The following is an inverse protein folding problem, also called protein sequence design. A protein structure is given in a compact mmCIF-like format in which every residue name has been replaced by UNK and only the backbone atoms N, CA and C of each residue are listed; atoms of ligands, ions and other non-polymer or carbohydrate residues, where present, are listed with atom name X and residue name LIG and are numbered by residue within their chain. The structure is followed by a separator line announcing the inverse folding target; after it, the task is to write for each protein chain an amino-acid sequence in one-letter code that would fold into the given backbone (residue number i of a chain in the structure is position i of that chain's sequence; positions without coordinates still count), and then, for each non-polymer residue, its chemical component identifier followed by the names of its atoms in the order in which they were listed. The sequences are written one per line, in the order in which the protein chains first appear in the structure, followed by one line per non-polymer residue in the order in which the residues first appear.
data_IF_474540118250
#
_entry.id   IF_474540118250
#
_cell.length_a   1.000
_cell.length_b   1.000
_cell.length_c   1.000
_cell.angle_alpha   90.00
_cell.angle_beta   90.00
_cell.angle_gamma   90.00
#
_symmetry.space_group_name_H-M   'P 1'
#
loop_
_entity.id
_entity.type
_entity.pdbx_description
1 polymer ?
#
# COMPACT_ATOMS: atom_id res chain seq x y z
N UNK A 1 -23.53 16.07 5.66
CA UNK A 1 -22.83 14.45 4.94
C UNK A 1 -21.45 14.80 3.86
N UNK A 2 -20.48 14.71 4.08
CA UNK A 2 -19.55 14.56 3.49
C UNK A 2 -19.64 13.79 2.27
N UNK A 3 -19.33 14.08 1.38
CA UNK A 3 -19.72 13.08 -0.02
C UNK A 3 -18.33 12.37 -0.13
N UNK A 4 -18.67 10.84 0.10
CA UNK A 4 -17.31 9.79 0.46
C UNK A 4 -16.67 9.73 -0.71
N UNK A 5 -15.74 10.42 -0.85
CA UNK A 5 -14.51 10.68 -2.20
C UNK A 5 -14.46 8.93 -2.23
N UNK A 6 -14.92 8.41 -3.53
CA UNK A 6 -15.32 7.23 -3.86
C UNK A 6 -13.75 6.54 -4.22
N UNK A 7 -13.71 5.58 -3.86
CA UNK A 7 -12.56 4.55 -3.92
C UNK A 7 -12.31 4.58 -5.75
N UNK A 8 -13.40 5.51 -6.69
CA UNK A 8 -13.07 4.89 -7.93
C UNK A 8 -11.93 6.46 -8.39
N UNK A 9 -12.11 7.33 -7.59
CA UNK A 9 -11.34 8.54 -7.27
C UNK A 9 -9.53 8.66 -7.06
N UNK A 10 -9.54 7.23 -6.54
CA UNK A 10 -8.05 6.30 -6.12
C UNK A 10 -7.94 6.28 -7.27
N UNK A 11 -8.60 5.00 -7.52
CA UNK A 11 -8.00 4.49 -8.77
C UNK A 11 -7.72 5.35 -10.32
N UNK A 12 -8.09 6.31 -10.52
CA UNK A 12 -7.63 7.69 -11.73
C UNK A 12 -6.04 7.77 -10.94
N UNK A 13 -5.86 8.04 -10.22
CA UNK A 13 -4.74 8.37 -9.40
C UNK A 13 -3.48 7.23 -9.34
N UNK A 14 -4.10 5.99 -9.36
CA UNK A 14 -2.60 5.06 -9.24
C UNK A 14 -2.65 5.12 -10.88
N UNK A 15 -3.49 5.14 -11.68
CA UNK A 15 -3.71 4.88 -13.00
C UNK A 15 -2.52 6.13 -13.74
N UNK A 16 -2.86 7.31 -13.46
CA UNK A 16 -1.78 8.23 -13.72
C UNK A 16 -0.04 7.92 -13.02
N UNK A 17 0.06 8.14 -12.46
CA UNK A 17 1.12 7.49 -11.45
C UNK A 17 1.95 6.75 -12.36
N UNK A 18 1.10 5.18 -12.48
CA UNK A 18 1.56 4.02 -13.15
C UNK A 18 1.88 4.16 -14.64
N UNK A 19 0.84 5.46 -15.24
CA UNK A 19 1.45 5.57 -17.03
C UNK A 19 3.13 6.78 -16.69
N UNK A 20 3.33 7.07 -15.54
CA UNK A 20 4.14 8.03 -15.33
C UNK A 20 5.80 7.67 -15.96
N UNK A 21 5.23 6.54 -14.84
CA UNK A 21 6.42 5.31 -14.54
C UNK A 21 6.64 4.76 -15.57
N UNK A 22 5.83 4.38 -16.84
CA UNK A 22 6.19 4.13 -17.77
C UNK A 22 6.61 4.89 -18.67
N UNK A 23 6.02 6.28 -19.02
CA UNK A 23 6.57 6.75 -19.77
C UNK A 23 8.28 7.28 -19.48
N UNK A 24 8.41 7.24 -18.24
CA UNK A 24 9.92 7.62 -17.76
C UNK A 24 10.78 6.49 -17.95
N UNK A 25 10.09 5.37 -17.77
CA UNK A 25 10.77 4.04 -18.21
C UNK A 25 11.16 3.96 -19.80
N UNK A 26 10.18 4.43 -20.73
CA UNK A 26 10.32 4.72 -22.31
C UNK A 26 11.27 5.56 -22.37
N UNK A 27 11.68 7.10 -22.11
CA UNK A 27 12.37 8.07 -22.64
C UNK A 27 14.20 7.02 -21.79
N UNK A 28 13.91 6.56 -20.61
CA UNK A 28 15.06 5.88 -20.09
C UNK A 28 16.01 4.84 -20.86
N UNK A 29 14.85 4.45 -21.58
CA UNK A 29 15.32 3.36 -22.58
C UNK A 29 15.72 3.41 -23.80
N UNK A 30 15.44 4.83 -24.29
CA UNK A 30 15.24 5.72 -25.35
C UNK A 30 16.69 6.37 -25.65
N UNK A 31 16.78 7.32 -23.95
CA UNK A 31 17.92 7.67 -24.03
C UNK A 31 18.87 7.53 -22.32
N UNK A 32 19.55 6.22 -22.60
CA UNK A 32 19.94 6.17 -21.26
C UNK A 32 21.17 6.99 -20.24
N UNK A 33 20.86 8.34 -20.32
CA UNK A 33 21.29 9.38 -19.72
C UNK A 33 20.94 8.90 -18.18
N UNK A 34 22.24 9.45 -17.50
CA UNK A 34 22.03 9.44 -15.91
C UNK A 34 20.90 10.65 -15.93
N UNK A 35 20.45 11.17 -16.76
CA UNK A 35 19.23 11.95 -16.25
C UNK A 35 17.95 11.50 -16.66
N UNK A 36 17.77 10.98 -17.36
CA UNK A 36 16.58 9.98 -16.95
C UNK A 36 16.58 9.09 -16.27
N UNK A 37 17.62 8.28 -15.93
CA UNK A 37 17.71 7.22 -14.79
C UNK A 37 17.17 7.82 -13.74
N UNK A 38 17.87 9.20 -13.51
CA UNK A 38 17.43 10.07 -12.30
C UNK A 38 15.73 10.43 -12.20
N UNK A 39 15.54 10.64 -13.55
CA UNK A 39 14.13 11.29 -13.36
C UNK A 39 12.96 9.85 -13.05
N UNK A 40 13.52 8.64 -13.96
CA UNK A 40 13.05 7.20 -13.84
C UNK A 40 12.76 7.01 -12.49
N UNK A 41 13.59 7.44 -11.53
CA UNK A 41 13.98 6.99 -10.34
C UNK A 41 12.85 7.46 -9.46
N UNK A 42 13.24 9.07 -9.64
CA UNK A 42 11.80 10.10 -8.73
C UNK A 42 10.78 9.04 -9.05
N UNK A 43 10.43 9.42 -10.31
CA UNK A 43 8.77 9.28 -10.70
C UNK A 43 8.81 7.60 -10.28
N UNK A 44 9.19 6.80 -10.11
CA UNK A 44 9.26 5.25 -9.62
C UNK A 44 9.04 5.55 -8.30
N UNK A 45 9.33 6.00 -7.53
CA UNK A 45 9.12 6.25 -6.02
C UNK A 45 8.08 6.88 -5.52
N UNK A 46 7.87 8.30 -6.51
CA UNK A 46 6.81 8.64 -6.16
C UNK A 46 5.50 7.57 -6.67
N UNK A 47 5.18 6.84 -7.52
CA UNK A 47 4.54 6.30 -7.33
C UNK A 47 4.46 4.84 -6.80
N UNK A 48 5.69 4.66 -5.80
CA UNK A 48 5.87 3.42 -4.68
C UNK A 48 5.00 4.29 -3.75
N UNK A 49 4.57 5.18 -2.92
CA UNK A 49 4.25 6.24 -2.20
C UNK A 49 2.59 6.24 -2.24
N UNK A 50 2.61 6.51 -2.92
CA UNK A 50 0.71 6.45 -3.70
C UNK A 50 0.49 5.28 -3.60
N UNK A 51 1.22 4.38 -4.14
CA UNK A 51 0.43 2.89 -4.24
C UNK A 51 0.33 2.56 -2.43
N UNK A 52 1.15 2.82 -1.72
CA UNK A 52 1.52 2.49 -0.56
C UNK A 52 0.30 3.05 0.17
N UNK A 53 0.11 4.34 -0.28
CA UNK A 53 -1.22 5.47 0.54
C UNK A 53 -2.41 4.68 0.49
N UNK A 54 -2.38 4.03 -0.78
CA UNK A 54 -3.97 3.41 -1.45
C UNK A 54 -3.82 2.22 -0.88
N UNK A 55 -3.10 1.62 -0.83
CA UNK A 55 -3.16 -0.06 0.04
C UNK A 55 -4.24 0.55 1.22
N UNK A 56 -3.29 1.26 2.16
CA UNK A 56 -4.02 1.67 3.25
C UNK A 56 -5.52 2.02 3.49
N UNK A 57 -5.92 3.34 2.54
CA UNK A 57 -6.93 3.58 2.23
C UNK A 57 -7.82 2.44 1.99
N UNK A 58 -7.50 1.22 1.09
CA UNK A 58 -8.42 0.31 0.65
C UNK A 58 -8.87 -0.47 2.03
N UNK A 59 -7.65 -0.89 3.30
CA UNK A 59 -7.44 -1.65 4.20
C UNK A 59 -8.71 -0.46 4.68
N UNK A 60 -8.83 0.31 5.48
CA UNK A 60 -9.59 1.41 6.24
C UNK A 60 -11.33 1.10 5.35
N UNK A 61 -11.19 0.74 4.23
CA UNK A 61 -12.33 1.45 3.51
C UNK A 61 -13.18 0.31 2.99
N UNK A 62 -12.58 -1.57 3.24
CA UNK A 62 -13.00 -2.35 1.82
C UNK A 62 -12.66 -3.32 3.23
N UNK A 63 -11.39 -3.67 4.48
CA UNK A 63 -11.03 -4.97 5.03
C UNK A 63 -11.77 -4.50 6.74
N UNK A 64 -11.21 -3.26 7.12
CA UNK A 64 -12.05 -2.55 8.28
C UNK A 64 -12.88 -2.82 8.98
N UNK A 65 -13.46 -3.46 9.48
CA UNK A 65 -14.96 -3.16 10.01
C UNK A 65 -14.72 -2.51 11.19
N UNK A 66 -15.95 -1.11 10.86
CA UNK A 66 -16.10 -0.26 12.17
C UNK A 66 -16.25 -0.62 13.61
N UNK A 67 -16.94 -2.05 13.30
CA UNK A 67 -17.25 -2.47 15.06
C UNK A 67 -16.32 -3.19 15.70
N UNK A 68 -15.18 -3.87 14.77
CA UNK A 68 -14.13 -4.73 15.25
C UNK A 68 -12.72 -4.13 15.37
N UNK A 69 -12.47 -3.10 14.14
CA UNK A 69 -11.26 -2.26 14.12
C UNK A 69 -11.19 -1.36 15.09
N UNK A 70 -9.91 -1.46 15.71
CA UNK A 70 -9.13 -0.46 16.64
C UNK A 70 -9.07 0.64 16.10
N UNK A 71 -9.20 1.73 16.77
CA UNK A 71 -8.99 3.36 16.10
C UNK A 71 -7.53 3.59 16.21
N UNK A 72 -7.03 2.97 16.77
CA UNK A 72 -5.33 2.80 16.94
C UNK A 72 -4.68 2.46 15.15
N UNK A 73 -5.10 1.52 14.86
CA UNK A 73 -4.89 0.69 13.61
C UNK A 73 -5.16 1.48 12.56
N UNK A 74 -6.46 2.34 12.72
CA UNK A 74 -7.10 3.36 11.77
C UNK A 74 -6.35 4.68 11.60
N UNK A 75 -5.62 5.24 12.94
CA UNK A 75 -5.05 6.47 12.89
C UNK A 75 -3.95 6.30 12.01
N UNK A 76 -2.77 4.73 12.62
CA UNK A 76 -1.79 4.01 12.22
C UNK A 76 -1.83 4.30 10.35
N UNK A 77 -2.86 3.63 10.04
CA UNK A 77 -2.97 3.80 8.41
C UNK A 77 -3.35 5.02 8.19
N UNK A 78 -3.44 6.06 8.46
CA UNK A 78 -3.96 7.75 8.30
C UNK A 78 -2.30 8.40 8.04
N UNK A 79 -1.44 7.36 9.40
CA UNK A 79 -0.10 8.26 9.53
C UNK A 79 -0.58 9.60 10.46
N UNK A 80 -1.48 9.47 11.53
CA UNK A 80 -2.12 10.41 12.57
C UNK A 80 -2.24 9.74 13.38
N UNK A 81 -1.61 10.44 14.77
CA UNK A 81 -1.38 10.35 15.97
C UNK A 81 -2.10 11.21 17.00
N UNK A 82 -2.94 11.20 18.56
CA UNK A 82 -3.44 12.01 19.50
C UNK A 82 -2.55 12.44 20.28
N UNK A 83 -2.80 13.89 20.30
CA UNK A 83 -1.59 14.68 21.06
C UNK A 83 -2.63 15.72 22.19
N UNK A 84 -1.80 15.85 23.17
CA UNK A 84 -2.37 17.12 24.47
C UNK A 84 -1.62 18.19 24.38
N UNK A 85 -2.61 19.10 24.06
CA UNK A 85 -2.12 20.65 24.14
C UNK A 85 -1.97 20.76 25.36
N UNK A 86 -0.94 21.99 25.76
CA UNK A 86 -0.89 23.12 27.37
C UNK A 86 -2.22 23.28 27.52
N UNK A 87 -3.51 23.03 27.18
CA UNK A 87 -4.38 23.36 28.08
C UNK A 87 -5.31 22.03 27.93
N UNK A 88 -4.70 21.20 27.87
CA UNK A 88 -5.68 19.66 28.42
C UNK A 88 -6.21 18.80 27.03
N UNK A 89 -6.50 19.97 25.42
CA UNK A 89 -7.37 19.46 24.51
C UNK A 89 -6.51 18.31 23.84
N UNK A 90 -7.45 17.27 23.09
CA UNK A 90 -6.86 16.17 22.31
C UNK A 90 -6.88 17.08 20.53
N UNK A 91 -5.65 16.64 20.21
CA UNK A 91 -5.49 17.12 18.67
C UNK A 91 -5.22 16.02 18.03
N UNK A 92 -5.07 16.05 16.51
CA UNK A 92 -4.96 15.20 15.54
C UNK A 92 -3.10 15.52 15.20
N UNK A 93 -2.05 14.84 15.27
CA UNK A 93 -0.99 15.08 14.45
C UNK A 93 -0.76 14.66 13.54
N UNK A 94 -0.55 14.66 12.12
CA UNK A 94 0.61 13.77 11.28
C UNK A 94 1.86 13.04 12.26
N UNK A 95 1.96 11.69 11.62
CA UNK A 95 2.96 10.79 12.18
C UNK A 95 3.25 10.12 11.40
N UNK A 96 3.77 10.19 10.33
CA UNK A 96 4.57 9.21 9.44
C UNK A 96 5.51 8.61 9.88
N UNK A 97 5.71 7.37 9.18
CA UNK A 97 6.43 6.07 9.54
C UNK A 97 7.45 5.89 8.09
N UNK A 98 8.31 5.13 8.22
CA UNK A 98 9.21 4.86 6.57
C UNK A 98 7.99 3.79 6.37
N UNK A 99 8.36 3.95 4.60
CA UNK A 99 7.51 3.09 3.65
C UNK A 99 7.05 1.20 4.16
N UNK A 100 8.35 0.98 4.37
CA UNK A 100 8.63 -0.49 5.35
C UNK A 100 7.38 -0.92 6.27
N UNK A 101 7.78 -0.12 7.32
CA UNK A 101 7.16 0.01 8.38
C UNK A 101 5.39 0.20 8.37
N UNK A 102 5.05 0.73 6.82
CA UNK A 102 3.51 0.73 6.60
C UNK A 102 3.45 -0.28 6.40
N UNK A 103 4.50 -0.77 5.17
CA UNK A 103 4.09 -1.94 4.75
C UNK A 103 3.62 -3.32 5.56
N UNK A 104 4.90 -3.32 6.83
CA UNK A 104 4.71 -4.39 7.75
C UNK A 104 3.39 -4.10 8.37
N UNK A 105 2.54 -2.83 8.88
CA UNK A 105 1.59 -2.61 9.16
C UNK A 105 0.41 -3.71 8.27
N UNK A 106 0.17 -2.99 6.85
CA UNK A 106 -0.68 -3.78 6.18
C UNK A 106 -0.57 -5.16 6.18
N UNK A 107 0.66 -5.60 6.13
CA UNK A 107 0.38 -7.02 6.21
C UNK A 107 -0.36 -7.73 7.68
N UNK A 108 0.02 -7.43 8.90
CA UNK A 108 -0.45 -7.56 10.06
C UNK A 108 -1.58 -7.16 10.16
N UNK A 109 -2.40 -6.08 9.60
CA UNK A 109 -4.17 -6.40 9.93
C UNK A 109 -4.31 -7.10 8.68
N UNK A 110 -4.00 -7.12 7.13
CA UNK A 110 -4.59 -8.33 5.90
C UNK A 110 -4.45 -10.04 7.03
N UNK A 111 -3.07 -10.04 7.69
CA UNK A 111 -3.35 -11.82 8.52
C UNK A 111 -4.27 -11.77 9.49
N UNK A 112 -4.12 -10.75 10.62
CA UNK A 112 -5.41 -10.53 11.80
C UNK A 112 -6.84 -10.49 10.99
N UNK A 113 -7.21 -10.03 9.84
CA UNK A 113 -8.90 -10.24 9.08
C UNK A 113 -8.63 -11.01 8.14
N UNK A 114 -7.73 -12.25 8.17
CA UNK A 114 -7.78 -13.71 7.64
C UNK A 114 -7.86 -13.41 5.47
N UNK A 115 -7.13 -12.33 5.44
CA UNK A 115 -7.08 -12.32 3.95
C UNK A 115 -6.22 -12.68 3.46
N UNK A 116 -5.81 -13.56 2.13
CA UNK A 116 -5.05 -14.37 1.70
C UNK A 116 -3.92 -14.09 1.07
N UNK A 117 -3.20 -13.01 1.73
CA UNK A 117 -2.10 -12.37 0.94
C UNK A 117 -0.65 -13.06 1.30
N UNK A 118 -0.21 -13.84 0.73
CA UNK A 118 1.13 -14.15 0.93
C UNK A 118 2.20 -13.40 0.74
N UNK A 119 2.88 -13.12 1.73
CA UNK A 119 4.58 -12.20 1.91
C UNK A 119 5.42 -13.15 2.59
N UNK A 120 6.24 -13.20 2.15
CA UNK A 120 7.74 -13.10 2.10
C UNK A 120 8.67 -11.92 2.23
N UNK A 121 8.84 -11.78 3.81
CA UNK A 121 9.67 -10.48 4.27
C UNK A 121 11.04 -10.54 4.21
N UNK A 122 11.14 -11.92 3.84
CA UNK A 122 13.26 -12.58 3.22
C UNK A 122 13.11 -12.13 2.11
N UNK A 123 12.41 -12.32 1.10
CA UNK A 123 12.54 -12.13 -0.26
C UNK A 123 13.12 -11.10 -1.02
N UNK A 124 13.72 -11.13 -2.00
CA UNK A 124 14.95 -10.37 -2.71
C UNK A 124 13.60 -9.00 -2.99
N UNK A 125 12.66 -9.43 -3.67
CA UNK A 125 11.68 -7.96 -3.72
C UNK A 125 11.35 -7.13 -2.12
N UNK A 126 11.16 -7.78 -0.94
CA UNK A 126 10.88 -6.87 -0.13
C UNK A 126 12.55 -6.01 0.57
N UNK A 127 13.98 -6.60 -0.04
CA UNK A 127 15.03 -6.24 -0.33
C UNK A 127 15.17 -5.08 -1.07
N UNK A 128 14.49 -4.86 -2.19
CA UNK A 128 14.20 -3.72 -3.16
C UNK A 128 13.82 -2.60 -2.56
N UNK A 129 12.76 -3.04 -1.73
CA UNK A 129 12.49 -1.41 -0.80
C UNK A 129 13.17 -0.59 -0.39
N UNK A 130 13.97 -1.63 1.03
CA UNK A 130 15.00 -0.45 1.25
C UNK A 130 16.28 -0.15 0.58
N UNK A 131 16.76 -0.67 -0.92
CA UNK A 131 17.60 0.01 -1.76
C UNK A 131 16.94 0.80 -2.65
N UNK A 132 15.88 1.08 -2.94
CA UNK A 132 14.96 2.29 -3.76
C UNK A 132 14.54 3.22 -2.93
N UNK A 133 14.71 2.88 -1.40
CA UNK A 133 14.57 3.91 -0.49
C UNK A 133 15.80 4.89 -0.50
N UNK A 134 17.24 3.77 -0.40
CA UNK A 134 18.44 4.61 -0.42
C UNK A 134 18.99 5.27 -1.61
N UNK A 135 18.73 4.32 -2.73
CA UNK A 135 18.51 5.34 -3.57
C UNK A 135 18.05 6.82 -4.15
N UNK A 136 16.25 6.39 -3.82
CA UNK A 136 15.86 7.90 -4.18
C UNK A 136 16.08 8.99 -2.74
N UNK A 137 17.02 8.63 -1.64
CA UNK A 137 17.09 9.52 -0.86
C UNK A 137 18.74 10.01 -1.27
N UNK A 138 19.86 9.60 -1.89
CA UNK A 138 20.32 9.80 -2.65
C UNK A 138 19.90 10.94 -3.67
N UNK A 139 19.43 10.48 -4.35
CA UNK A 139 18.90 11.10 -5.69
C UNK A 139 18.30 12.29 -6.04
N UNK A 140 17.52 12.49 -4.70
CA UNK A 140 16.97 13.58 -4.33
C UNK A 140 17.44 14.71 -3.36
N UNK A 141 18.63 14.42 -2.43
CA UNK A 141 19.12 15.11 -2.02
C UNK A 141 20.51 14.64 -2.10
N UNK A 142 20.86 15.04 -3.50
CA UNK A 142 22.87 14.64 -3.67
C UNK A 142 23.64 15.50 -2.81
N UNK A 143 24.57 15.00 -2.13
CA UNK A 143 25.34 15.81 -1.46
C UNK A 143 26.60 15.93 -1.78
N UNK A 144 27.42 14.91 -2.72
CA UNK A 144 28.28 15.01 -3.83
C UNK A 144 28.17 14.37 -5.00
N UNK A 145 28.72 14.10 -6.41
CA UNK A 145 28.74 14.22 -7.19
C UNK A 145 27.98 12.58 -7.51
N UNK A 146 28.75 11.96 -6.55
CA UNK A 146 28.97 10.32 -7.20
C UNK A 146 27.21 10.08 -6.50
N UNK A 147 26.57 10.86 -5.90
CA UNK A 147 24.88 10.82 -5.69
C UNK A 147 23.76 11.08 -6.95
N UNK A 148 24.28 11.62 -8.20
CA UNK A 148 23.66 11.82 -8.84
C UNK A 148 23.77 11.18 -9.86
N UNK A 149 24.69 9.91 -9.91
CA UNK A 149 25.07 8.88 -10.62
C UNK A 149 24.28 7.58 -10.35
N UNK A 150 23.41 7.24 -11.63
CA UNK A 150 22.66 6.01 -11.38
C UNK A 150 22.79 5.06 -12.08
N UNK A 151 23.21 3.84 -11.63
CA UNK A 151 23.31 2.92 -12.54
C UNK A 151 21.98 2.08 -13.49
N UNK A 152 22.15 1.17 -13.89
CA UNK A 152 20.95 0.69 -14.83
C UNK A 152 20.18 -0.53 -13.56
N UNK A 153 21.30 -1.39 -12.76
CA UNK A 153 20.45 -1.70 -11.66
C UNK A 153 19.93 -1.52 -10.52
N UNK A 154 20.10 0.15 -10.08
CA UNK A 154 20.01 0.58 -9.03
C UNK A 154 18.59 1.29 -9.70
N UNK A 155 18.39 1.32 -11.13
CA UNK A 155 16.94 1.90 -11.73
C UNK A 155 16.30 0.84 -12.08
N UNK A 156 16.48 -0.47 -11.74
CA UNK A 156 15.61 -1.67 -11.90
C UNK A 156 15.72 -2.24 -10.74
N UNK A 157 16.50 -1.59 -9.24
CA UNK A 157 16.15 -1.98 -8.14
C UNK A 157 14.36 -1.53 -7.81
N UNK A 158 14.81 -0.07 -8.18
CA UNK A 158 13.42 0.59 -7.96
C UNK A 158 12.60 0.26 -8.63
N UNK A 159 12.20 -0.11 -9.63
CA UNK A 159 11.30 -0.50 -10.65
C UNK A 159 10.48 -1.99 -10.04
N UNK A 160 11.81 -3.01 -9.78
CA UNK A 160 11.24 -4.15 -9.13
C UNK A 160 10.25 -3.61 -7.66
N UNK A 161 10.43 -2.83 -6.80
CA UNK A 161 10.19 -2.07 -5.56
C UNK A 161 8.92 -1.50 -6.08
N UNK A 162 8.77 -1.13 -7.18
CA UNK A 162 7.34 -0.75 -7.93
C UNK A 162 6.53 -1.53 -7.84
N UNK A 163 6.83 -2.67 -8.72
CA UNK A 163 6.45 -4.00 -8.97
C UNK A 163 5.77 -4.84 -8.18
N UNK A 164 6.34 -5.08 -6.90
CA UNK A 164 6.58 -5.77 -5.45
C UNK A 164 4.60 -4.86 -5.09
N UNK A 165 5.22 -3.90 -4.85
CA UNK A 165 3.90 -2.99 -4.00
C UNK A 165 2.84 -2.75 -4.89
N UNK A 166 2.81 -3.08 -6.53
CA UNK A 166 1.80 -3.21 -6.97
C UNK A 166 1.16 -4.06 -7.14
N UNK A 167 1.79 -5.15 -6.61
CA UNK A 167 1.67 -6.48 -6.54
C UNK A 167 0.79 -6.91 -5.48
N UNK A 168 1.58 -6.41 -3.92
CA UNK A 168 0.86 -6.17 -2.92
C UNK A 168 -0.69 -5.86 -3.09
N UNK A 169 -1.05 -4.76 -4.06
CA UNK A 169 -2.30 -3.90 -3.74
C UNK A 169 -3.23 -4.81 -4.48
N UNK A 170 -2.70 -4.98 -5.57
CA UNK A 170 -3.87 -6.71 -6.36
C UNK A 170 -4.15 -7.54 -5.92
N UNK A 171 -3.04 -7.97 -4.88
CA UNK A 171 -3.39 -9.51 -4.42
C UNK A 171 -4.56 -9.09 -2.79
N UNK A 172 -4.15 -7.86 -2.39
CA UNK A 172 -4.84 -7.62 -1.43
C UNK A 172 -6.55 -7.09 -2.08
N UNK A 173 -6.41 -6.41 -3.30
CA UNK A 173 -7.81 -6.54 -3.48
C UNK A 173 -8.77 -7.45 -4.32
N UNK A 174 -7.57 -8.71 -4.44
CA UNK A 174 -8.61 -10.21 -5.14
C UNK A 174 -8.67 -10.47 -3.74
N UNK A 175 -8.01 -10.53 -2.96
CA UNK A 175 -8.02 -11.46 -1.89
C UNK A 175 -8.89 -11.26 -1.28
N UNK A 176 -9.43 -10.12 -0.20
CA UNK A 176 -10.40 -9.59 0.47
C UNK A 176 -11.96 -9.73 -0.53
N UNK A 177 -11.73 -9.31 -1.62
CA UNK A 177 -12.59 -9.76 -2.96
C UNK A 177 -13.35 -11.30 -2.82
N UNK A 178 -12.36 -12.31 -2.31
CA UNK A 178 -12.76 -13.81 -2.63
C UNK A 178 -13.18 -14.02 -1.14
N UNK A 179 -12.59 -13.40 -0.04
CA UNK A 179 -13.26 -13.65 1.38
C UNK A 179 -14.59 -13.33 1.69
N UNK A 180 -14.57 -12.24 0.79
CA UNK A 180 -16.57 -11.58 1.23
C UNK A 180 -16.73 -12.79 0.57
N UNK A 181 -16.73 -12.76 -0.75
CA UNK A 181 -17.92 -14.56 -1.45
C UNK A 181 -17.66 -15.33 -0.46
N UNK A 182 -16.32 -16.06 0.14
CA UNK A 182 -16.27 -17.16 0.89
C UNK A 182 -17.12 -17.04 2.07
N UNK A 183 -16.78 -15.91 2.35
CA UNK A 183 -18.20 -15.56 3.94
C UNK A 183 -19.52 -15.49 3.64
N UNK A 184 -20.08 -14.87 2.19
CA UNK A 184 -21.45 -15.75 1.58
C UNK A 184 -22.04 -16.70 1.79
N UNK A 185 -21.31 -17.32 1.53
CA UNK A 185 -21.13 -18.74 0.66
C UNK A 185 -21.35 -20.27 1.62
N UNK A 186 -20.41 -19.41 3.05
CA UNK A 186 -20.39 -19.91 4.13
C UNK A 186 -22.48 -19.56 5.11
N UNK A 187 -22.37 -18.53 5.05
CA UNK A 187 -23.96 -17.97 6.06
C UNK A 187 -25.01 -18.70 5.03
N UNK A 188 -25.20 -18.52 4.10
CA UNK A 188 -26.18 -19.02 2.79
C UNK A 188 -26.20 -20.86 3.49
N UNK A 189 -24.92 -21.73 3.28
CA UNK A 189 -25.02 -22.91 3.98
C UNK A 189 -25.43 -23.39 5.48
N UNK A 190 -25.31 -22.52 6.65
CA UNK A 190 -25.92 -22.29 7.13
C UNK A 190 -27.25 -21.64 7.52
N UNK A 191 -27.53 -21.40 6.61
CA UNK A 191 -29.44 -20.86 7.30
C UNK A 191 -30.15 -22.38 6.80
N UNK A 192 -29.63 -23.64 5.41
CA UNK A 192 -30.54 -24.27 5.40
C UNK A 192 -30.41 -25.77 6.56
N UNK A 193 -29.30 -25.43 7.59
CA UNK A 193 -29.30 -26.42 8.26
C UNK A 193 -30.15 -26.64 9.58
N UNK A 194 -30.92 -25.50 9.93
CA UNK A 194 -31.88 -25.10 11.23
C UNK A 194 -33.37 -25.39 11.15
N UNK A 195 -33.46 -25.67 10.15
CA UNK A 195 -35.48 -25.74 9.46
C UNK A 195 -35.43 -27.26 9.60
N UNK A 196 -34.62 -27.98 9.99
CA UNK A 196 -34.90 -29.44 9.56
C UNK A 196 -35.04 -30.35 11.28
N UNK A 197 -35.05 -30.09 11.98
CA UNK A 197 -34.83 -30.47 13.76
C UNK A 197 -36.07 -29.54 14.52
N UNK A 198 -37.29 -29.32 14.34
CA UNK A 198 -37.93 -28.79 14.94
C UNK A 198 -39.39 -29.33 14.64
N UNK A 199 -39.64 -30.40 14.13
CA UNK A 199 -40.68 -30.90 14.04
C UNK A 199 -40.72 -32.69 14.23
N UNK A 200 -40.30 -33.48 15.96
CA UNK A 200 -40.40 -34.61 16.16
C UNK A 200 -40.28 -34.45 17.82
N UNK A 201 -41.90 -34.79 18.20
CA UNK A 201 -42.27 -34.93 19.32
C UNK A 201 -42.49 -33.53 20.52
#
# INVERSE_FOLDING_TARGET
MRKKKSFFESDAFAKVLAEDVIRAKQRMDEDPSDAHRREFVRTTYSAIEAQSWQLRMYLIEHVMNKKTSSIHEISALKEESYAINDKGEIYIQPRGYSLKVGLRLVFSILKSHGIPVQVDLGSADWKNIDHAVKIRNRVIHPKKMADISVSKEEAECCYQAFVYVNNVLLATILGSALAVINGAMSGLSGKNRRSLFSSAK
#
